data_IF_060136129187
#
_entry.id   IF_060136129187
#
_cell.length_a   1.000
_cell.length_b   1.000
_cell.length_c   1.000
_cell.angle_alpha   90.00
_cell.angle_beta   90.00
_cell.angle_gamma   90.00
#
_symmetry.space_group_name_H-M   'P 1'
#
loop_
_entity.id
_entity.type
_entity.pdbx_description
1 polymer ?
#
# COMPACT_ATOMS: atom_id res chain seq x y z
N UNK A 1 -5.33 -11.92 -12.00
CA UNK A 1 -6.16 -12.76 -12.09
C UNK A 1 -6.02 -13.49 -10.40
N UNK A 2 -7.14 -13.27 -9.82
CA UNK A 2 -6.83 -13.69 -8.27
C UNK A 2 -6.90 -15.39 -8.43
N UNK A 3 -5.77 -16.04 -8.55
CA UNK A 3 -6.10 -17.51 -8.72
C UNK A 3 -6.89 -17.86 -7.35
N UNK A 4 -7.18 -19.13 -8.31
CA UNK A 4 -8.54 -19.95 -7.16
C UNK A 4 -8.37 -20.42 -5.95
N UNK A 5 -8.85 -19.75 -4.58
CA UNK A 5 -8.07 -20.36 -3.45
C UNK A 5 -8.71 -21.43 -3.10
N UNK A 6 -8.38 -22.32 -2.23
CA UNK A 6 -9.03 -24.07 -2.05
C UNK A 6 -10.44 -23.32 -0.99
N UNK A 7 -10.20 -21.72 -0.31
CA UNK A 7 -11.12 -21.39 0.53
C UNK A 7 -12.50 -20.92 0.21
N UNK A 8 -12.46 -21.08 -1.18
CA UNK A 8 -14.03 -19.61 -1.85
C UNK A 8 -13.81 -19.01 -2.13
N UNK A 9 -13.59 -18.17 -3.37
CA UNK A 9 -13.65 -17.30 -4.39
C UNK A 9 -13.94 -15.59 -3.60
N UNK A 10 -12.43 -15.21 -3.32
CA UNK A 10 -12.64 -13.68 -3.18
C UNK A 10 -13.66 -12.76 -3.88
N UNK A 11 -14.48 -13.34 -3.98
CA UNK A 11 -15.32 -13.00 -5.41
C UNK A 11 -16.46 -11.41 -4.88
N UNK A 12 -16.24 -11.23 -3.91
CA UNK A 12 -17.03 -10.11 -3.33
C UNK A 12 -16.27 -9.22 -2.32
N UNK A 13 -15.55 -9.53 -1.96
CA UNK A 13 -14.73 -8.68 -0.83
C UNK A 13 -13.98 -7.73 -1.14
N UNK A 14 -14.67 -6.22 -1.02
CA UNK A 14 -13.94 -4.88 -1.13
C UNK A 14 -13.35 -4.40 -0.06
N UNK A 15 -12.19 -3.26 -0.20
CA UNK A 15 -12.01 -2.63 0.97
C UNK A 15 -12.38 -1.17 0.76
N UNK A 16 -13.45 -1.00 1.41
CA UNK A 16 -14.46 0.30 2.00
C UNK A 16 -13.43 0.91 2.58
N UNK A 17 -13.51 2.70 2.34
CA UNK A 17 -12.94 3.31 2.92
C UNK A 17 -14.63 4.35 3.81
N UNK A 18 -14.43 4.85 5.10
CA UNK A 18 -15.88 5.97 4.85
C UNK A 18 -14.75 7.11 6.02
N UNK A 19 -15.89 8.16 5.79
CA UNK A 19 -15.07 9.49 6.66
C UNK A 19 -15.13 9.17 8.46
N UNK A 20 -14.35 9.45 9.04
CA UNK A 20 -15.04 9.14 10.48
C UNK A 20 -15.81 10.71 11.22
N UNK A 21 -15.96 10.57 11.82
CA UNK A 21 -16.99 11.87 12.42
C UNK A 21 -16.11 12.56 13.74
N UNK A 22 -15.84 13.82 14.02
CA UNK A 22 -14.88 14.41 14.25
C UNK A 22 -14.14 14.11 15.51
N UNK A 23 -15.08 13.45 16.64
CA UNK A 23 -14.61 12.36 17.52
C UNK A 23 -14.46 10.93 17.86
N UNK A 24 -13.98 11.04 15.93
CA UNK A 24 -13.67 9.00 15.62
C UNK A 24 -14.32 8.06 16.08
N UNK A 25 -15.35 8.58 17.04
CA UNK A 25 -16.58 6.92 17.38
C UNK A 25 -17.66 6.64 16.08
N UNK A 26 -18.03 7.24 15.45
CA UNK A 26 -18.54 7.22 14.23
C UNK A 26 -18.19 7.37 13.13
N UNK A 27 -18.80 7.02 11.78
CA UNK A 27 -18.84 6.69 10.61
C UNK A 27 -19.54 8.35 9.82
N UNK A 28 -19.52 9.02 9.05
CA UNK A 28 -19.92 10.03 8.39
C UNK A 28 -20.46 9.67 6.92
N UNK A 29 -21.63 9.99 6.85
CA UNK A 29 -21.97 9.50 5.20
C UNK A 29 -21.74 8.20 4.91
N UNK A 30 -21.79 7.70 3.61
CA UNK A 30 -21.60 6.24 3.11
C UNK A 30 -20.40 6.26 2.93
N UNK A 31 -19.52 5.18 1.78
CA UNK A 31 -18.81 4.59 1.84
C UNK A 31 -18.24 5.40 0.66
N UNK A 32 -16.97 6.15 1.14
CA UNK A 32 -16.29 7.14 0.47
C UNK A 32 -15.52 6.39 -1.07
N UNK A 33 -15.16 5.50 -0.76
CA UNK A 33 -14.79 4.67 -1.45
C UNK A 33 -14.49 3.21 -1.75
N UNK A 34 -14.25 2.43 -2.87
CA UNK A 34 -13.93 1.11 -2.54
C UNK A 34 -13.29 0.51 -3.58
N UNK A 35 -12.17 -0.49 -3.06
CA UNK A 35 -11.16 -0.85 -3.75
C UNK A 35 -11.50 -2.50 -4.08
N UNK A 36 -11.19 -3.19 -5.58
CA UNK A 36 -11.56 -4.40 -5.85
C UNK A 36 -11.43 -5.34 -4.68
N UNK A 37 -11.85 -6.85 -5.25
CA UNK A 37 -11.69 -7.82 -3.95
C UNK A 37 -10.06 -8.32 -4.21
N UNK A 38 -10.27 -9.35 -2.68
CA UNK A 38 -8.69 -9.67 -2.75
C UNK A 38 -7.44 -8.94 -2.54
N UNK A 39 -7.73 -7.93 -1.64
CA UNK A 39 -6.48 -6.64 -0.95
C UNK A 39 -7.13 -6.52 0.64
N UNK A 40 -5.61 -6.83 0.92
CA UNK A 40 -5.47 -6.42 2.66
C UNK A 40 -4.24 -5.98 2.94
N UNK A 41 -4.22 -5.89 4.27
CA UNK A 41 -2.72 -5.34 4.96
C UNK A 41 -3.05 -3.66 4.24
N UNK A 42 -3.80 -2.82 4.74
CA UNK A 42 -3.72 -1.70 4.03
C UNK A 42 -2.90 -0.57 4.90
N UNK A 43 -2.03 0.03 4.01
CA UNK A 43 -1.56 1.74 4.81
C UNK A 43 -1.58 2.65 3.44
N UNK A 44 -2.57 3.68 4.02
CA UNK A 44 -2.67 5.05 3.65
C UNK A 44 -2.03 6.27 3.96
N UNK A 45 -1.54 6.85 3.11
CA UNK A 45 -0.92 7.89 3.40
C UNK A 45 -1.06 9.44 2.32
N UNK A 46 -0.38 10.17 2.12
CA UNK A 46 -0.71 11.30 1.54
C UNK A 46 0.64 11.72 0.81
N UNK A 47 0.77 11.84 -0.21
CA UNK A 47 2.34 12.71 -0.87
C UNK A 47 2.67 13.92 0.21
N UNK A 48 3.89 13.69 0.34
CA UNK A 48 4.52 14.91 1.14
C UNK A 48 4.52 16.50 0.49
N UNK A 49 4.39 16.20 -0.91
CA UNK A 49 4.70 17.54 -2.18
C UNK A 49 3.23 18.03 -2.36
N UNK A 50 2.62 16.79 -2.66
CA UNK A 50 1.07 17.28 -3.71
C UNK A 50 -0.08 16.89 -2.98
N UNK A 51 -0.21 16.20 -1.58
CA UNK A 51 -0.95 15.87 -0.60
C UNK A 51 -1.68 14.73 -1.31
N UNK A 52 -1.57 14.52 -2.21
CA UNK A 52 -2.61 12.85 -3.72
C UNK A 52 -2.39 11.83 -2.22
N UNK A 53 -3.22 11.44 -2.71
CA UNK A 53 -3.41 10.18 -1.47
C UNK A 53 -3.23 8.81 -2.43
N UNK A 54 -2.22 8.29 -1.70
CA UNK A 54 -2.08 6.83 -2.12
C UNK A 54 -2.19 5.59 -1.21
N UNK A 55 -2.76 4.62 -1.11
CA UNK A 55 -2.47 3.30 -0.81
C UNK A 55 -1.70 2.10 -1.36
N UNK A 56 -0.95 1.17 -0.70
CA UNK A 56 0.06 0.27 -0.31
C UNK A 56 -1.02 -0.88 0.30
N UNK A 57 -1.35 -1.68 -0.52
CA UNK A 57 -1.98 -3.04 -0.30
C UNK A 57 -1.41 -4.35 -0.50
N UNK A 58 -1.62 -5.31 -0.32
CA UNK A 58 -1.19 -6.67 -0.42
C UNK A 58 -2.43 -7.33 -0.94
N UNK A 59 -2.13 -8.16 -2.00
CA UNK A 59 -2.85 -9.30 -2.97
C UNK A 59 -3.89 -10.63 -1.17
N UNK A 60 -4.61 -11.13 -1.29
CA UNK A 60 -5.02 -11.58 0.05
C UNK A 60 -4.75 -13.00 -0.81
N UNK A 61 -4.12 -14.18 -0.07
CA UNK A 61 -3.79 -15.58 0.02
C UNK A 61 -4.04 -16.20 0.69
N UNK A 62 -3.93 -16.23 1.65
CA UNK A 62 -4.17 -16.75 3.40
C UNK A 62 -2.84 -16.28 4.09
N UNK A 63 -2.01 -17.00 4.26
CA UNK A 63 -1.05 -16.41 4.85
C UNK A 63 0.67 -16.27 3.79
N UNK A 64 0.36 -16.61 2.90
CA UNK A 64 1.40 -16.63 2.18
C UNK A 64 1.84 -15.04 1.45
N UNK A 65 3.01 -14.88 1.70
CA UNK A 65 3.57 -13.07 0.76
C UNK A 65 2.78 -13.02 -0.40
N UNK A 66 2.61 -11.88 -0.56
CA UNK A 66 2.18 -11.78 -2.14
C UNK A 66 2.60 -10.40 -2.91
N UNK A 67 2.72 -10.45 -3.65
CA UNK A 67 2.61 -8.87 -4.78
C UNK A 67 1.99 -7.71 -4.17
N UNK A 68 2.82 -6.63 -3.49
CA UNK A 68 1.97 -5.29 -3.23
C UNK A 68 1.34 -4.83 -4.63
N UNK A 69 0.16 -3.88 -4.45
CA UNK A 69 -0.40 -3.13 -5.08
C UNK A 69 -0.34 -1.49 -4.77
N UNK A 70 0.05 -0.85 -5.65
CA UNK A 70 -0.10 0.79 -5.11
C UNK A 70 -1.47 1.22 -5.74
N UNK A 71 -1.57 1.63 -5.10
CA UNK A 71 -2.94 2.42 -5.64
C UNK A 71 -2.96 4.30 -5.38
N UNK A 72 -3.33 5.04 -6.28
CA UNK A 72 -3.53 6.35 -6.11
C UNK A 72 -4.78 6.80 -6.10
N UNK A 73 -5.13 7.87 -5.37
CA UNK A 73 -6.74 8.04 -5.63
C UNK A 73 -6.83 9.42 -6.77
N UNK A 74 -7.71 9.44 -7.32
CA UNK A 74 -7.60 10.79 -8.19
C UNK A 74 -9.41 11.17 -7.52
N UNK A 75 -9.98 12.25 -7.23
CA UNK A 75 -10.93 13.03 -7.09
C UNK A 75 -11.96 12.48 -8.31
N UNK A 76 -13.12 12.44 -8.20
CA UNK A 76 -14.13 12.02 -9.15
C UNK A 76 -14.89 13.78 -8.99
N UNK A 77 -14.82 13.79 -10.68
CA UNK A 77 -16.26 14.83 -10.79
C UNK A 77 -17.17 14.45 -10.13
N UNK A 78 -18.04 14.96 -8.99
CA UNK A 78 -19.46 15.11 -9.34
C UNK A 78 -20.43 14.89 -9.87
N UNK A 79 -20.93 13.82 -10.64
CA UNK A 79 -21.31 13.02 -11.21
C UNK A 79 -21.00 12.46 -12.54
N UNK A 80 -19.66 12.25 -12.17
CA UNK A 80 -18.22 11.50 -13.52
C UNK A 80 -19.00 10.20 -13.06
N UNK A 81 -19.73 9.26 -13.70
CA UNK A 81 -19.35 8.10 -14.14
C UNK A 81 -17.79 7.64 -14.57
N UNK A 82 -17.62 6.04 -14.29
CA UNK A 82 -16.42 5.57 -14.46
C UNK A 82 -16.52 5.46 -15.86
N UNK A 83 -16.50 6.10 -16.78
CA UNK A 83 -16.37 6.14 -17.91
C UNK A 83 -14.85 6.35 -18.43
N UNK A 84 -14.37 5.09 -19.24
CA UNK A 84 -13.26 5.09 -19.65
C UNK A 84 -11.71 4.73 -19.00
N UNK A 85 -11.51 5.45 -17.41
CA UNK A 85 -10.49 5.58 -16.98
C UNK A 85 -9.76 4.96 -16.56
N UNK A 86 -9.84 3.93 -16.41
CA UNK A 86 -9.96 2.50 -15.15
C UNK A 86 -10.86 1.13 -16.24
N UNK A 87 -9.96 0.50 -16.94
CA UNK A 87 -10.01 -0.75 -17.51
C UNK A 87 -9.16 -1.79 -16.72
N UNK A 88 -10.10 -2.98 -16.17
CA UNK A 88 -9.34 -4.03 -15.26
C UNK A 88 -9.81 -4.80 -14.12
N UNK A 89 -9.07 -5.63 -13.95
CA UNK A 89 -9.85 -6.71 -12.56
C UNK A 89 -9.70 -6.03 -11.51
N UNK A 90 -8.33 -4.66 -11.41
CA UNK A 90 -8.19 -3.67 -10.17
C UNK A 90 -8.75 -2.83 -9.89
N UNK A 91 -9.76 -2.32 -11.15
CA UNK A 91 -10.29 -0.98 -10.96
C UNK A 91 -11.17 -0.63 -9.91
N UNK A 92 -10.78 -0.02 -8.91
CA UNK A 92 -11.85 0.74 -7.32
C UNK A 92 -13.31 0.72 -8.27
N UNK A 93 -14.71 0.54 -7.83
CA UNK A 93 -16.18 0.44 -7.99
C UNK A 93 -16.22 2.42 -7.50
N UNK A 94 -16.51 2.67 -8.37
CA UNK A 94 -16.81 4.29 -8.13
C UNK A 94 -18.27 4.61 -7.57
N UNK A 95 -18.37 4.37 -5.97
CA UNK A 95 -19.35 4.56 -4.78
C UNK A 95 -18.81 5.99 -4.57
N UNK A 96 -18.54 6.66 -4.81
CA UNK A 96 -17.72 8.09 -3.88
C UNK A 96 -16.79 8.73 -4.91
N UNK A 97 -15.71 10.03 -3.61
CA UNK A 97 -15.82 10.75 -4.10
C UNK A 97 -14.50 10.65 -4.53
N UNK A 98 -13.54 9.36 -3.91
CA UNK A 98 -12.19 9.00 -4.73
C UNK A 98 -12.29 7.82 -5.74
N UNK A 99 -11.84 7.60 -6.25
CA UNK A 99 -11.77 6.32 -7.23
C UNK A 99 -10.21 5.85 -7.57
N UNK A 100 -10.08 4.82 -7.06
CA UNK A 100 -8.13 4.68 -6.70
C UNK A 100 -7.82 3.87 -8.26
N UNK A 101 -6.73 4.29 -8.77
CA UNK A 101 -5.73 3.65 -9.58
C UNK A 101 -4.88 3.02 -9.36
N UNK A 102 -4.75 1.56 -10.26
CA UNK A 102 -3.64 0.69 -9.55
C UNK A 102 -2.47 0.95 -10.36
N UNK A 103 -1.38 1.28 -9.76
CA UNK A 103 -0.28 1.44 -10.46
C UNK A 103 0.95 0.34 -10.26
N UNK A 104 0.20 -0.71 -10.33
CA UNK A 104 1.44 -2.16 -10.36
C UNK A 104 1.90 -2.29 -8.80
N UNK A 105 2.69 -3.32 -8.89
CA UNK A 105 3.41 -3.64 -7.61
C UNK A 105 4.84 -2.57 -7.66
N UNK A 106 4.74 -2.08 -6.48
CA UNK A 106 5.80 -0.98 -6.35
C UNK A 106 7.27 -1.70 -5.70
N UNK A 107 7.41 -2.87 -5.54
CA UNK A 107 8.52 -3.55 -5.17
C UNK A 107 9.43 -4.09 -6.28
N UNK A 108 8.64 -4.60 -7.34
CA UNK A 108 9.21 -4.90 -9.02
C UNK A 108 9.46 -6.72 -8.53
N UNK A 109 8.79 -7.09 -6.80
CA UNK A 109 9.11 -8.41 -6.28
C UNK A 109 8.02 -9.37 -6.31
N UNK A 110 7.96 -10.57 -6.81
CA UNK A 110 7.13 -11.43 -6.81
C UNK A 110 6.17 -11.93 -5.11
N UNK A 111 7.05 -11.44 -4.16
CA UNK A 111 6.43 -11.92 -3.26
C UNK A 111 6.79 -10.87 -1.80
N UNK A 112 7.18 -9.36 -2.82
CA UNK A 112 7.51 -8.23 -2.17
C UNK A 112 8.00 -8.12 -0.58
N UNK A 113 9.18 -8.89 -1.03
CA UNK A 113 10.96 -9.13 0.28
C UNK A 113 9.56 -9.59 1.45
N UNK A 114 8.49 -10.83 1.27
CA UNK A 114 7.61 -10.73 2.20
C UNK A 114 7.11 -10.14 3.00
N UNK A 115 6.92 -8.85 2.28
CA UNK A 115 6.04 -7.60 3.07
C UNK A 115 4.75 -7.57 3.34
N UNK A 116 4.29 -7.66 4.39
CA UNK A 116 2.17 -6.96 4.03
C UNK A 116 2.65 -6.06 4.80
N UNK A 117 1.94 -4.57 4.36
CA UNK A 117 1.68 -3.15 4.47
C UNK A 117 0.85 -2.92 5.93
N UNK A 118 1.66 -2.43 6.68
CA UNK A 118 0.59 -2.06 8.18
C UNK A 118 0.21 -0.40 8.19
N UNK A 119 1.63 -0.15 8.00
CA UNK A 119 1.23 1.48 8.63
C UNK A 119 1.90 2.45 7.82
N UNK A 120 2.36 3.42 7.28
CA UNK A 120 3.64 4.50 6.56
C UNK A 120 3.35 5.66 7.81
N UNK A 121 4.31 6.06 7.92
CA UNK A 121 5.36 7.42 8.73
C UNK A 121 5.59 7.88 7.79
N UNK A 122 5.06 9.51 7.85
CA UNK A 122 6.01 10.52 7.17
C UNK A 122 6.92 10.94 7.98
N UNK A 123 8.50 11.28 7.88
CA UNK A 123 9.69 11.23 8.57
C UNK A 123 10.21 12.82 7.43
N UNK A 124 11.46 13.30 8.11
CA UNK A 124 12.28 14.20 7.54
C UNK A 124 13.63 13.28 7.47
N UNK A 125 14.54 13.46 6.78
CA UNK A 125 15.85 13.24 6.50
C UNK A 125 16.81 14.73 7.45
N UNK A 126 18.49 14.26 7.03
CA UNK A 126 18.88 14.80 7.46
C UNK A 126 18.76 16.55 6.95
N UNK A 127 18.49 16.88 6.03
CA UNK A 127 18.02 18.28 5.00
C UNK A 127 16.54 18.83 5.30
N UNK A 128 16.34 18.43 6.67
CA UNK A 128 14.54 18.41 6.91
C UNK A 128 13.71 18.25 5.78
N UNK A 129 14.06 17.55 4.49
CA UNK A 129 13.48 16.91 3.23
C UNK A 129 12.04 15.74 3.77
N UNK A 130 10.56 15.99 3.87
CA UNK A 130 10.08 15.22 3.87
C UNK A 130 9.85 13.59 3.21
N UNK A 131 9.72 12.88 3.32
CA UNK A 131 10.37 11.26 3.32
C UNK A 131 8.80 10.11 3.82
N UNK A 132 8.42 9.11 2.79
CA UNK A 132 7.50 8.69 3.68
C UNK A 132 8.18 7.20 4.04
N UNK A 133 7.88 5.99 4.96
CA UNK A 133 8.35 5.08 5.32
C UNK A 133 7.36 4.03 5.66
N UNK A 134 7.32 2.94 4.92
CA UNK A 134 6.37 1.94 4.76
C UNK A 134 6.63 1.16 6.10
N UNK A 135 6.09 0.84 6.42
CA UNK A 135 6.46 -0.27 7.53
C UNK A 135 5.60 -1.38 7.56
N UNK A 136 6.00 -2.45 7.60
CA UNK A 136 5.15 -3.79 7.17
C UNK A 136 5.80 -5.16 8.06
N UNK A 137 4.84 -5.97 8.28
CA UNK A 137 5.16 -7.30 8.74
C UNK A 137 5.91 -7.75 7.91
N UNK A 138 7.10 -8.87 8.06
CA UNK A 138 7.62 -9.11 7.44
C UNK A 138 7.62 -11.26 7.72
N UNK A 139 6.65 -11.56 6.74
CA UNK A 139 6.41 -12.93 7.26
C UNK A 139 6.95 -14.35 6.67
N UNK A 140 8.08 -14.65 7.89
CA UNK A 140 9.23 -15.47 7.58
C UNK A 140 8.22 -17.17 7.81
N UNK A 141 7.03 -17.24 7.10
CA UNK A 141 6.22 -18.21 7.01
C UNK A 141 6.75 -19.71 7.07
N UNK A 142 7.55 -19.89 6.23
CA UNK A 142 9.08 -20.82 6.22
C UNK A 142 9.25 -21.18 7.52
N UNK A 143 9.66 -20.39 8.10
CA UNK A 143 10.55 -20.89 9.29
C UNK A 143 10.15 -21.48 10.53
N UNK A 144 11.02 -22.16 10.95
CA UNK A 144 11.22 -23.63 11.64
C UNK A 144 10.16 -23.37 12.73
N UNK A 145 9.89 -22.21 13.46
CA UNK A 145 8.81 -21.80 14.39
C UNK A 145 7.55 -21.03 13.78
N UNK A 146 7.43 -20.91 12.44
CA UNK A 146 6.29 -20.43 11.81
C UNK A 146 5.96 -18.90 12.33
N UNK A 147 4.89 -18.23 12.13
CA UNK A 147 4.60 -16.92 12.42
C UNK A 147 5.61 -16.40 13.92
N UNK A 148 6.14 -17.33 14.94
CA UNK A 148 7.03 -16.73 16.14
C UNK A 148 8.12 -16.10 15.18
N UNK A 149 8.84 -16.31 14.33
CA UNK A 149 9.83 -16.30 13.12
C UNK A 149 9.75 -14.82 12.54
N UNK A 150 8.17 -14.83 12.40
CA UNK A 150 8.05 -13.07 11.81
C UNK A 150 8.53 -12.24 12.70
N UNK A 151 8.90 -10.91 11.61
CA UNK A 151 9.76 -10.09 11.92
C UNK A 151 9.06 -8.31 11.40
N UNK A 152 9.58 -7.50 11.01
CA UNK A 152 9.17 -6.29 10.39
C UNK A 152 10.21 -6.23 9.47
N UNK A 153 10.13 -5.25 8.29
CA UNK A 153 10.70 -4.49 7.78
C UNK A 153 10.41 -3.59 7.17
N UNK A 154 11.16 -2.44 6.87
CA UNK A 154 10.77 -0.86 7.19
C UNK A 154 11.36 -0.17 5.89
N UNK A 155 11.06 0.11 5.29
CA UNK A 155 11.72 0.84 3.98
C UNK A 155 11.10 2.07 3.52
N UNK A 156 11.86 2.99 2.95
CA UNK A 156 11.46 3.94 2.52
C UNK A 156 10.68 4.17 1.21
N UNK A 157 10.24 4.51 0.84
CA UNK A 157 9.06 4.89 -0.22
C UNK A 157 9.98 6.37 -0.95
N UNK A 158 10.48 5.60 -1.96
CA UNK A 158 11.05 6.49 -2.97
C UNK A 158 10.37 6.92 -4.17
N UNK A 159 9.59 8.30 -4.44
CA UNK A 159 8.70 8.80 -5.72
C UNK A 159 9.34 8.95 -6.41
N UNK A 160 9.30 8.83 -8.13
CA UNK A 160 9.81 8.24 -9.28
C UNK A 160 9.36 8.95 -10.29
N UNK A 161 9.16 10.55 -10.62
CA UNK A 161 8.37 11.21 -11.37
C UNK A 161 7.17 11.69 -10.45
N UNK A 162 5.91 11.73 -11.84
CA UNK A 162 4.80 12.89 -11.16
C UNK A 162 3.55 11.47 -10.90
N UNK A 163 3.78 9.94 -11.37
CA UNK A 163 3.21 8.68 -10.99
C UNK A 163 3.63 7.52 -10.37
N UNK A 164 4.96 7.62 -10.20
CA UNK A 164 5.68 6.12 -9.62
C UNK A 164 5.75 6.44 -8.44
N UNK A 165 6.18 5.07 -7.72
CA UNK A 165 6.84 5.05 -6.57
C UNK A 165 7.47 3.67 -6.34
N UNK A 166 8.62 3.69 -5.93
CA UNK A 166 9.51 2.76 -5.84
C UNK A 166 9.39 2.29 -4.46
N UNK A 167 10.11 0.65 -4.33
CA UNK A 167 10.01 0.08 -2.80
C UNK A 167 11.04 -0.68 -3.03
N UNK A 168 12.90 -0.21 -2.41
CA UNK A 168 13.54 -0.83 -3.20
C UNK A 168 13.81 -1.82 -1.96
N UNK A 169 14.53 -3.32 -1.94
CA UNK A 169 15.23 -3.50 -0.89
C UNK A 169 16.44 -2.88 -0.27
N UNK A 170 16.28 -2.87 0.65
CA UNK A 170 17.37 -2.21 1.74
C UNK A 170 18.05 -3.11 2.82
N UNK A 171 18.93 -3.30 3.03
CA UNK A 171 19.24 -3.77 4.34
C UNK A 171 19.60 -3.14 5.12
N UNK A 172 20.49 -1.85 5.23
CA UNK A 172 21.26 -0.89 5.74
C UNK A 172 20.03 0.14 5.09
N UNK A 173 20.08 0.99 6.22
CA UNK A 173 19.22 2.54 5.43
C UNK A 173 19.41 3.22 7.24
N UNK A 174 19.43 5.09 7.10
CA UNK A 174 19.51 5.33 8.46
C UNK A 174 18.10 6.67 8.21
N UNK A 175 17.47 7.21 9.00
CA UNK A 175 16.63 8.14 9.05
C UNK A 175 17.10 9.16 8.36
N UNK A 176 18.42 9.96 8.72
CA UNK A 176 18.85 10.95 8.28
C UNK A 176 18.88 11.03 6.56
N UNK A 177 18.94 9.57 5.92
CA UNK A 177 19.67 9.19 4.69
C UNK A 177 18.97 8.11 4.33
N UNK A 178 17.59 8.60 3.73
CA UNK A 178 17.00 7.33 3.60
C UNK A 178 17.01 6.17 2.59
N UNK A 179 17.57 6.97 1.25
CA UNK A 179 17.65 6.25 0.16
C UNK A 179 19.18 5.89 -0.47
N UNK A 180 20.33 6.47 0.48
CA UNK A 180 21.60 5.74 0.51
C UNK A 180 21.89 4.50 0.81
N UNK A 181 21.82 3.18 0.54
CA UNK A 181 22.30 2.58 1.13
C UNK A 181 23.46 2.06 2.06
N UNK A 182 23.80 1.82 3.59
CA UNK A 182 24.95 1.93 3.97
C UNK A 182 26.00 0.55 3.45
N UNK A 183 26.84 1.19 2.97
CA UNK A 183 27.97 -0.10 2.65
C UNK A 183 28.06 -0.99 4.26
N UNK A 184 28.15 -1.93 3.54
CA UNK A 184 28.52 -3.38 5.30
C UNK A 184 29.99 -2.90 5.41
N UNK A 185 30.48 -2.31 5.00
CA UNK A 185 32.03 -1.74 5.99
C UNK A 185 32.24 -0.65 6.38
N UNK A 186 31.33 -0.34 7.52
CA UNK A 186 31.36 0.64 8.87
C UNK A 186 32.55 1.34 8.65
N UNK A 187 32.97 1.98 7.44
CA UNK A 187 33.40 3.58 7.30
C UNK A 187 33.13 4.38 6.40
#
# INVERSE_FOLDING_TARGET
>A
MCAAHPWGACVERYVGMSRLSSDYLSTVGGVLSSVRPCLEGMAVFRHPGDETLYAVMSHLSGWEPNPLVLLRAHKTAPGGGMGERCKGPDCGLDHGELLWLPLGNPTHHPKSYNAQPTFVMTLKDKHAKPYVMLMSDNWLYAGPRGLKDAGYIWLPLEFTGADGLRISKMRNWTMESPFVPRHADGR
#
